data_IF_486343802430
#
_entry.id   IF_486343802430
#
_cell.length_a   1.000
_cell.length_b   1.000
_cell.length_c   1.000
_cell.angle_alpha   90.00
_cell.angle_beta   90.00
_cell.angle_gamma   90.00
#
_symmetry.space_group_name_H-M   'P 1'
#
loop_
_entity.id
_entity.type
_entity.pdbx_description
1 polymer ?
#
# COMPACT_ATOMS: atom_id res chain seq x y z
N UNK A 1 -17.70 1.69 -50.28
CA UNK A 1 -18.67 1.32 -49.09
C UNK A 1 -17.82 0.63 -47.78
N UNK A 2 -16.69 1.20 -47.75
CA UNK A 2 -16.11 1.16 -46.32
C UNK A 2 -15.65 1.86 -45.48
N UNK A 3 -15.68 3.44 -46.34
CA UNK A 3 -15.37 4.52 -45.78
C UNK A 3 -16.24 5.14 -44.70
N UNK A 4 -17.40 5.01 -45.01
CA UNK A 4 -18.80 5.34 -44.23
C UNK A 4 -19.18 4.78 -42.79
N UNK A 5 -18.46 3.70 -42.78
CA UNK A 5 -18.79 3.07 -41.39
C UNK A 5 -17.83 3.49 -40.25
N UNK A 6 -16.60 3.98 -40.73
CA UNK A 6 -15.69 4.70 -39.56
C UNK A 6 -16.45 5.84 -38.26
N UNK A 7 -17.18 7.17 -39.31
CA UNK A 7 -17.45 8.06 -38.93
C UNK A 7 -18.95 7.89 -37.88
N UNK A 8 -19.66 6.82 -37.73
CA UNK A 8 -20.82 6.58 -37.39
C UNK A 8 -20.59 6.11 -36.01
N UNK A 9 -19.21 5.81 -35.56
CA UNK A 9 -19.27 4.89 -33.77
C UNK A 9 -18.20 6.76 -33.26
N UNK A 10 -18.22 7.38 -33.64
CA UNK A 10 -17.49 8.59 -33.40
C UNK A 10 -18.11 9.50 -32.30
N UNK A 11 -19.58 9.24 -32.95
CA UNK A 11 -20.60 10.50 -32.15
C UNK A 11 -21.46 9.78 -30.46
N UNK A 12 -21.49 8.68 -30.40
CA UNK A 12 -22.30 8.09 -29.74
C UNK A 12 -21.40 7.39 -28.01
N UNK A 13 -19.75 7.80 -28.05
CA UNK A 13 -19.49 7.76 -26.54
C UNK A 13 -19.32 8.87 -25.62
N UNK A 14 -20.37 9.83 -25.77
CA UNK A 14 -20.67 10.85 -24.95
C UNK A 14 -21.76 10.75 -23.36
N UNK A 15 -22.24 9.51 -23.06
CA UNK A 15 -23.07 9.68 -22.40
C UNK A 15 -23.29 8.43 -21.49
N UNK A 16 -21.77 7.79 -20.89
CA UNK A 16 -22.05 6.76 -19.55
C UNK A 16 -21.83 7.50 -18.46
N UNK A 17 -23.08 7.56 -17.61
CA UNK A 17 -23.36 7.81 -16.72
C UNK A 17 -22.42 7.98 -15.12
N UNK A 18 -22.47 9.11 -14.60
CA UNK A 18 -21.67 9.26 -13.60
C UNK A 18 -22.84 8.09 -12.28
N UNK A 19 -22.67 6.73 -12.31
CA UNK A 19 -23.47 5.97 -11.67
C UNK A 19 -22.58 5.66 -10.39
N UNK A 20 -22.06 5.95 -9.58
CA UNK A 20 -20.77 5.54 -8.22
C UNK A 20 -21.63 4.30 -7.79
N UNK A 21 -21.07 3.68 -8.50
CA UNK A 21 -20.96 2.13 -7.19
C UNK A 21 -20.46 2.50 -5.87
N UNK A 22 -21.18 2.87 -4.84
CA UNK A 22 -21.39 2.82 -3.32
C UNK A 22 -21.17 1.53 -3.22
N UNK A 23 -20.13 0.79 -3.57
CA UNK A 23 -19.54 -0.51 -3.16
C UNK A 23 -18.91 -0.63 -1.84
N UNK A 24 -19.88 -0.80 -1.03
CA UNK A 24 -18.94 -1.38 0.54
C UNK A 24 -18.33 -2.20 0.40
N UNK A 25 -17.37 -1.93 0.68
CA UNK A 25 -16.28 -2.76 0.43
C UNK A 25 -16.53 -4.13 1.56
N UNK A 26 -16.73 -4.85 1.94
CA UNK A 26 -16.63 -5.70 2.45
C UNK A 26 -15.05 -5.59 3.66
N UNK A 27 -15.37 -5.16 4.81
CA UNK A 27 -13.78 -5.81 5.09
C UNK A 27 -13.91 -6.78 5.70
N UNK A 28 -12.68 -7.47 4.58
CA UNK A 28 -12.36 -8.77 4.29
C UNK A 28 -11.97 -8.85 6.40
N UNK A 29 -12.35 -10.07 6.63
CA UNK A 29 -12.40 -9.78 8.48
C UNK A 29 -10.52 -9.98 8.29
N UNK A 30 -9.90 -9.22 8.91
CA UNK A 30 -8.64 -9.36 9.01
C UNK A 30 -8.68 -10.74 10.41
N UNK A 31 -8.31 -11.78 9.61
CA UNK A 31 -8.16 -12.67 10.71
C UNK A 31 -6.54 -11.73 11.47
N UNK A 32 -7.02 -11.45 13.03
CA UNK A 32 -5.89 -10.91 13.87
C UNK A 32 -4.43 -12.00 13.85
N UNK A 33 -3.53 -11.51 12.64
CA UNK A 33 -2.47 -11.60 12.40
C UNK A 33 -1.41 -10.52 13.12
N UNK A 34 -1.41 -11.10 14.32
CA UNK A 34 -0.75 -10.28 15.39
C UNK A 34 0.69 -9.35 14.69
N UNK A 35 0.17 -7.99 14.80
CA UNK A 35 1.45 -7.56 13.88
C UNK A 35 2.26 -6.95 15.25
N UNK A 36 3.51 -7.61 15.24
CA UNK A 36 4.53 -7.39 16.04
C UNK A 36 4.49 -5.82 16.51
N UNK A 37 4.77 -5.64 17.75
CA UNK A 37 3.90 -4.48 18.61
C UNK A 37 5.10 -3.61 18.21
N UNK A 38 5.82 -3.56 17.91
CA UNK A 38 6.98 -2.33 17.16
C UNK A 38 7.64 -2.10 18.34
N UNK A 39 8.14 -2.85 19.20
CA UNK A 39 8.78 -2.54 20.33
C UNK A 39 10.31 -3.00 20.04
N UNK A 40 11.00 -2.75 21.05
CA UNK A 40 12.38 -3.16 20.70
C UNK A 40 13.31 -4.40 19.93
N UNK A 41 14.00 -4.54 19.48
CA UNK A 41 14.00 -5.43 19.00
C UNK A 41 13.07 -6.29 18.09
N UNK A 42 11.77 -5.83 17.86
CA UNK A 42 10.83 -6.21 17.35
C UNK A 42 11.43 -6.18 15.76
N UNK A 43 10.43 -6.98 14.59
CA UNK A 43 11.00 -7.01 13.69
C UNK A 43 9.91 -5.85 12.81
N UNK A 44 10.59 -5.12 11.77
CA UNK A 44 10.04 -4.12 10.60
C UNK A 44 10.48 -3.85 9.98
N UNK A 45 9.67 -3.01 9.04
CA UNK A 45 10.05 -3.10 7.57
C UNK A 45 9.18 -3.97 6.94
N UNK A 46 10.39 -4.83 5.76
CA UNK A 46 9.82 -5.88 4.64
C UNK A 46 8.30 -5.23 4.46
N UNK A 47 7.91 -6.04 3.03
CA UNK A 47 6.81 -5.71 2.25
C UNK A 47 5.40 -4.94 2.89
N UNK A 48 5.42 -5.45 3.86
CA UNK A 48 4.16 -4.85 4.68
C UNK A 48 4.25 -3.61 5.37
N UNK A 49 5.78 -3.40 5.61
CA UNK A 49 5.92 -1.90 6.48
C UNK A 49 5.60 -2.20 7.54
N UNK A 50 6.36 -2.70 8.36
CA UNK A 50 5.42 -2.91 9.87
C UNK A 50 6.38 -1.61 10.44
N UNK A 51 5.77 -0.92 11.48
CA UNK A 51 6.31 0.29 12.09
C UNK A 51 6.60 -0.31 13.66
N UNK A 52 8.00 0.95 14.00
CA UNK A 52 8.49 0.68 15.13
C UNK A 52 7.27 1.60 16.41
N UNK A 53 7.44 1.72 17.32
CA UNK A 53 7.03 2.65 18.40
C UNK A 53 7.75 3.51 18.50
N UNK A 54 7.46 4.85 19.38
CA UNK A 54 7.62 6.18 19.06
C UNK A 54 9.26 6.11 19.99
N UNK A 55 9.86 6.65 19.55
CA UNK A 55 11.14 6.97 20.24
C UNK A 55 12.48 5.60 19.38
N UNK A 56 11.64 4.91 18.61
CA UNK A 56 12.44 4.01 17.97
C UNK A 56 12.57 4.15 15.88
N UNK A 57 13.32 3.78 15.57
CA UNK A 57 13.78 3.35 14.14
C UNK A 57 13.87 2.17 13.63
N UNK A 58 13.59 1.88 12.56
CA UNK A 58 14.15 0.37 12.30
C UNK A 58 15.44 0.55 11.44
N UNK A 59 16.18 -0.76 12.12
CA UNK A 59 17.26 -0.67 11.42
C UNK A 59 17.24 -1.84 10.46
N UNK A 60 16.99 -1.62 9.22
CA UNK A 60 16.83 -2.56 7.98
C UNK A 60 18.30 -3.09 7.70
N UNK A 61 18.52 -4.85 7.83
CA UNK A 61 19.28 -5.47 8.07
C UNK A 61 20.55 -5.67 6.40
N UNK A 62 20.06 -4.62 5.16
CA UNK A 62 20.05 -4.68 4.18
C UNK A 62 19.62 -3.12 3.45
N UNK A 63 20.20 -2.49 3.87
CA UNK A 63 19.65 -0.86 2.96
C UNK A 63 19.67 -0.89 1.32
N UNK A 64 20.09 -1.29 1.02
CA UNK A 64 19.98 -1.70 -0.56
C UNK A 64 19.33 -2.55 -1.55
N UNK A 65 18.37 -3.64 -0.64
CA UNK A 65 17.50 -4.25 -0.78
C UNK A 65 15.88 -4.15 -0.87
N UNK A 66 15.33 -3.75 -1.74
CA UNK A 66 14.20 -3.04 -1.86
C UNK A 66 12.97 -4.01 -0.46
N UNK A 67 12.04 -3.41 0.22
CA UNK A 67 11.29 -4.22 1.49
C UNK A 67 11.76 -5.00 1.93
N UNK A 68 13.27 -4.68 2.31
CA UNK A 68 14.27 -5.16 3.31
C UNK A 68 13.82 -5.05 4.93
N UNK A 69 14.02 -6.18 5.26
CA UNK A 69 13.35 -6.11 6.80
C UNK A 69 14.23 -6.31 7.87
N UNK A 70 13.93 -5.96 8.95
CA UNK A 70 15.13 -5.13 10.34
C UNK A 70 14.44 -5.03 11.58
N UNK A 71 15.07 -4.63 12.57
CA UNK A 71 14.62 -4.48 14.03
C UNK A 71 14.87 -3.14 14.05
N UNK A 72 13.33 -2.89 15.45
CA UNK A 72 13.07 -1.54 16.14
C UNK A 72 14.38 -1.14 16.87
N UNK A 73 15.17 -0.27 16.84
CA UNK A 73 16.18 0.39 17.72
C UNK A 73 16.37 1.69 18.27
N UNK A 74 16.43 2.12 19.53
CA UNK A 74 16.75 3.25 19.57
C UNK A 74 16.85 4.03 18.67
N UNK A 75 16.09 5.18 18.84
CA UNK A 75 16.59 6.74 17.40
C UNK A 75 18.05 7.06 18.40
N UNK A 76 19.18 6.71 17.66
CA UNK A 76 20.34 7.41 17.80
C UNK A 76 20.01 9.21 18.13
N UNK A 77 20.62 9.46 19.38
CA UNK A 77 20.82 10.98 19.44
C UNK A 77 21.68 11.28 18.54
N UNK A 78 21.38 12.58 17.98
CA UNK A 78 21.92 13.68 17.22
C UNK A 78 22.93 14.37 18.47
N UNK A 79 24.11 13.75 17.93
CA UNK A 79 25.14 14.54 18.91
C UNK A 79 25.73 16.08 18.05
#
# INVERSE_FOLDING_TARGET
MKLAFLIATLSAFSLMTLASPTGSIPSIGRDEVKVPDGTLGSFCGGIVGFPCNEGLVCQLDDKNIADSGGVCIKKPKCL
#
